data_IF_162538069400
#
_entry.id   IF_162538069400
#
_cell.length_a   1.000
_cell.length_b   1.000
_cell.length_c   1.000
_cell.angle_alpha   90.00
_cell.angle_beta   90.00
_cell.angle_gamma   90.00
#
_symmetry.space_group_name_H-M   'P 1'
#
loop_
_entity.id
_entity.type
_entity.pdbx_description
1 polymer ?
#
# COMPACT_ATOMS: atom_id res chain seq x y z
N UNK A 1 -2.42 74.60 22.49
CA UNK A 1 -3.44 74.04 21.47
C UNK A 1 -2.40 72.71 21.34
N UNK A 2 -3.22 71.41 22.00
CA UNK A 2 -2.45 69.96 21.70
C UNK A 2 -2.74 69.21 20.49
N UNK A 3 -2.27 68.80 19.85
CA UNK A 3 -2.07 68.03 18.42
C UNK A 3 -1.91 66.60 19.25
N UNK A 4 -2.77 65.31 19.29
CA UNK A 4 -2.97 64.25 19.65
C UNK A 4 -2.83 63.46 18.62
N UNK A 5 -1.20 62.97 18.22
CA UNK A 5 -0.96 61.78 17.51
C UNK A 5 -1.25 60.35 17.71
N UNK A 6 -2.14 59.91 17.09
CA UNK A 6 -2.93 58.42 16.97
C UNK A 6 -2.29 57.58 16.26
N UNK A 7 -1.27 56.79 17.04
CA UNK A 7 -0.12 55.72 16.40
C UNK A 7 -1.46 54.09 16.08
N UNK A 8 -1.46 54.27 15.39
CA UNK A 8 -2.11 53.10 15.04
C UNK A 8 -0.76 51.95 14.80
N UNK A 9 -1.07 51.24 15.88
CA UNK A 9 -0.53 49.98 15.96
C UNK A 9 -1.00 48.89 14.88
N UNK A 10 -0.56 48.16 13.79
CA UNK A 10 -0.89 47.45 12.84
C UNK A 10 -0.52 45.97 13.45
N UNK A 11 -1.35 44.92 14.29
CA UNK A 11 -1.18 44.01 14.67
C UNK A 11 -0.66 42.89 13.22
N UNK A 12 0.21 42.40 12.53
CA UNK A 12 0.75 41.70 12.09
C UNK A 12 0.11 40.30 12.45
N UNK A 13 -0.71 39.48 11.86
CA UNK A 13 -1.56 38.11 11.97
C UNK A 13 -0.34 37.41 11.16
N UNK A 14 0.83 36.82 11.69
CA UNK A 14 1.42 35.84 11.68
C UNK A 14 0.75 34.64 11.40
N UNK A 15 0.08 33.96 10.33
CA UNK A 15 -0.56 32.65 9.97
C UNK A 15 0.91 31.87 9.94
N UNK A 16 1.08 31.11 11.21
CA UNK A 16 2.12 30.19 11.39
C UNK A 16 1.08 28.89 10.25
N UNK A 17 1.48 28.44 9.11
CA UNK A 17 1.30 27.66 8.66
C UNK A 17 2.22 25.95 9.39
N UNK A 18 1.36 25.52 10.19
CA UNK A 18 2.07 24.18 10.39
C UNK A 18 1.54 23.16 8.98
N UNK A 19 2.70 23.18 8.19
CA UNK A 19 2.72 21.93 7.42
C UNK A 19 3.21 20.85 8.16
N UNK A 20 1.99 20.21 8.61
CA UNK A 20 2.22 19.13 8.86
C UNK A 20 2.82 17.99 8.10
N UNK A 21 4.15 17.64 8.12
CA UNK A 21 4.66 16.96 7.66
C UNK A 21 4.14 15.65 7.70
N UNK A 22 3.53 14.36 6.65
CA UNK A 22 3.00 13.59 7.12
C UNK A 22 4.47 12.47 6.82
N UNK A 23 4.85 12.42 8.08
CA UNK A 23 5.85 11.27 8.91
C UNK A 23 5.09 9.91 8.06
N UNK A 24 5.08 9.61 6.98
CA UNK A 24 4.76 8.12 6.33
C UNK A 24 5.61 7.50 5.54
N UNK A 25 5.51 6.31 5.27
CA UNK A 25 6.32 5.60 4.20
C UNK A 25 5.93 6.19 2.79
N UNK A 26 7.46 6.38 2.24
CA UNK A 26 7.50 7.38 0.75
C UNK A 26 7.22 6.27 -0.41
N UNK A 27 6.06 5.91 -1.16
CA UNK A 27 6.01 5.65 -2.28
C UNK A 27 7.75 5.23 -3.11
N UNK A 28 8.09 4.24 -3.89
CA UNK A 28 9.14 4.28 -4.53
C UNK A 28 8.61 3.25 -5.95
N UNK A 29 9.15 3.34 -6.62
CA UNK A 29 9.13 2.69 -7.66
C UNK A 29 9.32 1.09 -7.38
N UNK A 30 8.24 -0.09 -8.03
CA UNK A 30 8.90 -1.08 -7.82
C UNK A 30 9.66 -1.76 -8.09
N UNK A 31 11.03 -3.07 -7.46
CA UNK A 31 11.47 -3.71 -8.42
C UNK A 31 11.68 -4.93 -8.88
N UNK A 32 11.39 -5.76 -10.20
CA UNK A 32 11.29 -6.67 -10.98
C UNK A 32 9.64 -7.01 -10.49
N UNK A 33 8.85 -6.31 -11.17
CA UNK A 33 7.50 -6.59 -10.16
C UNK A 33 7.02 -8.17 -11.20
N UNK A 34 6.37 -8.67 -10.38
CA UNK A 34 6.13 -10.30 -10.70
C UNK A 34 4.90 -10.07 -12.33
N UNK A 35 5.28 -11.22 -13.18
CA UNK A 35 4.03 -11.25 -14.46
C UNK A 35 3.68 -12.33 -13.71
N UNK A 36 2.15 -12.12 -13.74
CA UNK A 36 1.08 -13.42 -13.68
C UNK A 36 -0.41 -12.62 -14.79
N UNK A 37 -0.55 -14.03 -14.90
CA UNK A 37 -1.34 -14.21 -16.19
C UNK A 37 -1.44 -13.30 -17.15
N UNK A 38 -0.10 -13.21 -17.87
CA UNK A 38 0.14 -12.41 -19.01
C UNK A 38 0.38 -11.17 -18.81
N UNK A 39 0.09 -10.27 -17.32
CA UNK A 39 -0.04 -8.89 -16.93
C UNK A 39 1.44 -8.75 -16.47
N UNK A 40 1.81 -7.97 -16.50
CA UNK A 40 3.08 -7.18 -15.94
C UNK A 40 3.11 -5.74 -15.76
N UNK A 41 3.15 -5.75 -14.56
CA UNK A 41 2.81 -3.95 -13.51
C UNK A 41 3.55 -2.94 -14.34
N UNK A 42 3.44 -2.21 -15.12
CA UNK A 42 4.16 -1.02 -16.03
C UNK A 42 3.93 0.24 -15.77
N UNK A 43 2.75 0.42 -15.27
CA UNK A 43 1.93 1.84 -15.35
C UNK A 43 1.69 2.15 -14.29
N UNK A 44 2.18 3.18 -13.66
CA UNK A 44 2.64 3.75 -12.37
C UNK A 44 1.37 4.83 -12.38
N UNK A 45 0.72 4.27 -10.88
CA UNK A 45 -0.26 4.70 -10.07
C UNK A 45 -0.09 5.41 -8.82
N UNK A 46 -1.25 6.72 -8.82
CA UNK A 46 -0.88 7.39 -7.63
C UNK A 46 -0.98 6.98 -6.31
N UNK A 47 -2.36 5.47 -6.46
CA UNK A 47 -2.22 4.80 -5.46
C UNK A 47 -1.66 3.78 -5.54
N UNK A 48 -1.27 2.62 -6.15
CA UNK A 48 -1.53 0.94 -6.57
C UNK A 48 0.25 0.81 -6.53
N UNK A 49 1.03 2.00 -6.91
CA UNK A 49 2.41 1.77 -7.08
C UNK A 49 2.70 1.11 -8.59
N UNK A 50 2.98 0.47 -9.15
CA UNK A 50 3.13 0.15 -10.22
C UNK A 50 1.77 -1.10 -10.85
N UNK A 51 1.27 -0.61 -11.75
CA UNK A 51 -0.01 -2.07 -12.32
C UNK A 51 -0.36 -2.24 -13.49
N UNK A 52 -1.06 -3.26 -13.89
CA UNK A 52 -1.94 -3.39 -14.98
C UNK A 52 -3.05 -4.07 -14.99
N UNK A 53 -3.88 -3.65 -16.02
CA UNK A 53 -5.26 -3.99 -15.73
C UNK A 53 -5.32 -4.22 -17.29
N UNK A 54 -6.28 -5.46 -16.92
CA UNK A 54 -6.98 -5.81 -18.21
C UNK A 54 -7.65 -4.83 -19.11
N UNK A 55 -8.29 -4.74 -20.37
CA UNK A 55 -8.85 -3.62 -21.26
C UNK A 55 -10.27 -3.43 -20.90
N UNK A 56 -10.20 -4.70 -21.33
CA UNK A 56 -12.22 -5.39 -20.77
C UNK A 56 -12.11 -5.38 -19.02
N UNK A 57 -11.82 -4.82 -18.16
CA UNK A 57 -11.89 -4.83 -16.49
C UNK A 57 -13.31 -3.87 -16.23
N UNK A 58 -14.65 -4.41 -15.90
CA UNK A 58 -15.26 -3.83 -15.07
C UNK A 58 -15.57 -4.31 -13.49
N UNK A 59 -14.83 -3.47 -12.77
CA UNK A 59 -14.84 -4.01 -11.55
C UNK A 59 -16.30 -4.19 -10.86
N UNK A 60 -17.33 -3.30 -11.64
CA UNK A 60 -18.61 -3.42 -10.92
C UNK A 60 -19.13 -4.56 -11.19
N UNK A 61 -19.22 -5.32 -11.71
CA UNK A 61 -19.65 -6.27 -12.40
C UNK A 61 -19.22 -7.44 -10.94
N UNK A 62 -18.35 -7.72 -10.39
CA UNK A 62 -17.96 -8.25 -9.28
C UNK A 62 -18.47 -8.25 -7.97
N UNK A 63 -19.56 -8.85 -7.36
CA UNK A 63 -19.95 -8.96 -6.19
C UNK A 63 -19.21 -9.04 -4.91
N UNK A 64 -18.33 -10.20 -5.22
CA UNK A 64 -17.40 -11.03 -4.11
C UNK A 64 -16.07 -10.74 -4.37
N UNK A 65 -15.19 -10.17 -3.51
CA UNK A 65 -13.71 -10.61 -3.42
C UNK A 65 -13.23 -11.62 -2.43
N UNK A 66 -12.74 -12.68 -2.62
CA UNK A 66 -11.99 -13.72 -1.80
C UNK A 66 -10.38 -13.53 -1.77
N UNK A 67 -10.05 -13.05 -0.53
CA UNK A 67 -9.01 -12.43 0.15
C UNK A 67 -8.12 -13.58 0.45
N UNK A 68 -7.31 -14.19 -0.21
CA UNK A 68 -6.19 -15.53 0.22
C UNK A 68 -5.27 -14.98 1.11
N UNK A 69 -5.00 -15.77 1.71
CA UNK A 69 -3.77 -15.72 2.88
C UNK A 69 -2.02 -15.34 2.20
N UNK A 70 -2.11 -14.12 2.38
CA UNK A 70 -0.76 -13.86 2.11
C UNK A 70 0.67 -14.04 2.20
N UNK A 71 1.58 -14.59 1.34
CA UNK A 71 2.77 -15.32 1.54
C UNK A 71 4.15 -14.44 1.03
N UNK A 72 5.29 -14.70 1.62
CA UNK A 72 6.61 -14.10 1.59
C UNK A 72 7.37 -14.86 0.66
N UNK A 73 7.90 -13.80 0.20
CA UNK A 73 8.81 -15.21 -0.86
C UNK A 73 9.91 -15.33 0.09
N UNK A 74 10.19 -16.90 -0.63
CA UNK A 74 11.53 -17.44 0.60
C UNK A 74 12.82 -16.74 0.14
N UNK A 75 13.46 -16.09 -0.62
CA UNK A 75 13.87 -15.08 -1.07
C UNK A 75 14.58 -13.94 0.56
N UNK A 76 13.66 -14.10 1.01
CA UNK A 76 13.26 -13.15 2.40
C UNK A 76 13.58 -13.34 3.66
N UNK A 77 13.72 -14.63 3.52
CA UNK A 77 13.80 -15.78 5.19
C UNK A 77 14.88 -16.35 5.01
N UNK A 78 15.98 -15.47 5.65
CA UNK A 78 17.39 -16.15 6.06
C UNK A 78 17.40 -16.95 7.22
N UNK A 79 16.49 -16.50 8.54
CA UNK A 79 16.71 -17.52 9.61
C UNK A 79 15.49 -17.16 10.51
N UNK A 80 15.17 -18.15 11.47
CA UNK A 80 13.57 -18.29 12.34
C UNK A 80 13.13 -16.74 12.71
N UNK A 81 14.35 -16.16 13.17
CA UNK A 81 13.73 -14.63 13.48
C UNK A 81 13.15 -13.65 12.45
N UNK A 82 13.48 -14.25 10.98
CA UNK A 82 12.85 -13.28 10.26
C UNK A 82 11.94 -14.13 9.41
N UNK A 83 11.56 -15.49 9.87
CA UNK A 83 10.38 -16.37 9.64
C UNK A 83 9.64 -15.46 10.53
N UNK A 84 8.87 -15.14 11.96
CA UNK A 84 8.40 -15.30 12.54
C UNK A 84 8.05 -14.07 12.15
N UNK A 85 8.99 -12.82 12.03
CA UNK A 85 8.95 -11.51 11.79
C UNK A 85 8.12 -11.37 10.40
N UNK A 86 8.21 -12.32 9.28
CA UNK A 86 7.45 -12.17 8.31
C UNK A 86 6.06 -12.77 8.13
N UNK A 87 5.78 -13.91 9.36
CA UNK A 87 4.46 -14.14 9.72
C UNK A 87 3.67 -12.97 10.49
N UNK A 88 4.22 -12.47 11.44
CA UNK A 88 3.56 -11.18 11.95
C UNK A 88 3.09 -10.34 10.66
N UNK A 89 4.28 -9.83 9.49
CA UNK A 89 4.09 -8.47 9.09
C UNK A 89 2.50 -9.26 8.28
N UNK A 90 2.70 -10.51 7.33
CA UNK A 90 1.70 -11.30 6.71
C UNK A 90 0.17 -10.85 6.78
N UNK A 91 0.32 -11.54 7.96
CA UNK A 91 -1.07 -11.90 9.01
C UNK A 91 -1.29 -10.58 9.59
N UNK A 92 -0.99 -9.15 9.28
CA UNK A 92 -1.25 -7.84 9.42
C UNK A 92 -1.44 -7.49 8.20
N UNK A 93 -0.97 -7.46 7.27
CA UNK A 93 -1.24 -7.27 5.45
C UNK A 93 -2.45 -7.91 5.62
N UNK A 94 -2.37 -9.24 5.60
CA UNK A 94 -3.96 -9.79 4.99
C UNK A 94 -4.84 -9.35 5.62
N UNK A 95 -4.72 -8.78 7.33
CA UNK A 95 -5.78 -8.57 8.21
C UNK A 95 -6.86 -6.91 7.52
N UNK A 96 -5.25 -6.23 6.84
CA UNK A 96 -5.68 -4.96 6.64
C UNK A 96 -6.36 -4.96 5.24
N UNK A 97 -6.14 -5.73 4.49
CA UNK A 97 -6.46 -5.84 3.31
C UNK A 97 -8.07 -6.24 3.16
N UNK A 98 -8.32 -7.05 3.56
CA UNK A 98 -9.41 -7.69 4.55
C UNK A 98 -10.73 -6.48 4.75
N UNK A 99 -10.03 -5.77 5.88
CA UNK A 99 -10.97 -4.47 6.50
C UNK A 99 -10.64 -3.48 5.61
N UNK A 100 -9.76 -3.24 4.82
CA UNK A 100 -9.62 -2.02 3.94
C UNK A 100 -10.71 -2.46 2.76
N UNK A 101 -10.75 -3.42 2.11
CA UNK A 101 -11.84 -3.93 1.00
C UNK A 101 -13.15 -3.76 1.56
N UNK A 102 -13.44 -4.13 2.58
CA UNK A 102 -14.64 -4.10 3.38
C UNK A 102 -15.27 -2.52 3.50
N UNK A 103 -14.19 -1.59 3.99
CA UNK A 103 -14.48 -0.62 4.09
C UNK A 103 -14.96 0.34 3.09
N UNK A 104 -13.89 -0.05 2.06
CA UNK A 104 -14.14 0.68 0.39
C UNK A 104 -15.73 0.50 -0.17
N UNK A 105 -16.67 -0.17 0.58
CA UNK A 105 -18.26 -0.50 0.07
C UNK A 105 -18.05 -1.01 -1.40
N UNK A 106 -17.23 -1.16 -1.89
CA UNK A 106 -17.35 -2.26 -3.47
C UNK A 106 -17.51 -3.28 -3.19
N UNK A 107 -17.69 -3.99 -2.79
CA UNK A 107 -17.74 -5.21 -2.86
C UNK A 107 -19.24 -5.54 -2.09
N UNK A 108 -20.27 -6.31 -2.11
CA UNK A 108 -20.87 -6.73 -1.54
C UNK A 108 -20.68 -8.11 -0.19
N UNK A 109 -19.09 -8.63 -0.37
CA UNK A 109 -18.84 -9.43 0.22
C UNK A 109 -17.37 -9.35 0.05
N UNK A 110 -16.70 -9.64 1.46
CA UNK A 110 -15.18 -9.78 1.47
C UNK A 110 -14.95 -11.16 2.23
N UNK A 111 -14.65 -11.83 1.51
CA UNK A 111 -14.37 -13.36 2.37
C UNK A 111 -12.76 -13.03 2.72
N UNK A 112 -12.63 -13.88 3.52
CA UNK A 112 -11.40 -14.15 3.98
C UNK A 112 -10.92 -15.61 4.03
N UNK A 113 -10.10 -15.97 3.13
CA UNK A 113 -9.72 -17.52 2.87
C UNK A 113 -9.13 -17.76 3.96
N UNK A 114 -8.45 -17.09 4.76
CA UNK A 114 -7.38 -17.64 5.79
C UNK A 114 -8.31 -18.51 7.02
N UNK A 115 -9.62 -17.78 6.85
CA UNK A 115 -10.45 -18.51 7.88
C UNK A 115 -11.76 -18.93 7.55
N UNK A 116 -12.00 -18.97 6.28
CA UNK A 116 -13.44 -19.29 5.79
C UNK A 116 -13.22 -20.27 4.42
N UNK A 117 -13.15 -21.61 4.23
CA UNK A 117 -13.42 -22.18 2.91
C UNK A 117 -14.29 -22.01 1.99
N UNK A 118 -14.11 -20.77 0.96
CA UNK A 118 -14.49 -20.63 -0.11
C UNK A 118 -15.13 -21.86 -0.99
N UNK A 119 -16.68 -21.43 -0.87
CA UNK A 119 -17.94 -22.20 -1.55
C UNK A 119 -17.90 -21.85 -3.21
N UNK A 120 -17.58 -22.94 -3.94
CA UNK A 120 -18.02 -22.38 -5.45
C UNK A 120 -19.43 -21.56 -5.49
N UNK A 121 -19.27 -20.49 -6.57
CA UNK A 121 -20.42 -19.61 -6.01
C UNK A 121 -20.55 -19.20 -7.65
N UNK A 122 -21.75 -19.09 -8.29
CA UNK A 122 -22.27 -18.46 -9.32
C UNK A 122 -21.97 -16.76 -9.38
N UNK A 123 -21.96 -16.50 -8.34
CA UNK A 123 -21.88 -15.14 -7.79
C UNK A 123 -20.45 -14.28 -8.59
N UNK A 124 -20.31 -13.33 -9.45
CA UNK A 124 -19.19 -12.78 -10.10
C UNK A 124 -18.15 -12.75 -9.11
N UNK A 125 -17.01 -12.79 -8.79
CA UNK A 125 -16.15 -13.13 -7.89
C UNK A 125 -14.63 -12.89 -8.37
N UNK A 126 -13.98 -12.20 -7.56
CA UNK A 126 -12.66 -11.87 -7.76
C UNK A 126 -11.81 -12.56 -6.88
N UNK A 127 -11.16 -12.71 -6.74
CA UNK A 127 -9.81 -13.55 -5.92
C UNK A 127 -8.69 -12.58 -5.70
N UNK A 128 -8.31 -12.35 -4.81
CA UNK A 128 -7.24 -11.81 -4.47
C UNK A 128 -5.74 -12.48 -4.42
N UNK A 129 -5.03 -12.69 -4.35
CA UNK A 129 -3.65 -12.99 -4.19
C UNK A 129 -2.63 -12.41 -3.86
N UNK A 130 -1.64 -12.70 -2.94
CA UNK A 130 -0.37 -11.63 -2.79
C UNK A 130 0.95 -12.26 -2.46
N UNK A 131 2.18 -11.26 -2.31
CA UNK A 131 2.79 -11.96 -1.79
C UNK A 131 4.33 -10.82 -1.37
N UNK A 132 4.65 -11.23 0.04
CA UNK A 132 5.63 -9.80 0.20
C UNK A 132 7.05 -10.47 -0.54
N UNK A 133 7.35 -9.76 -1.85
CA UNK A 133 8.28 -9.84 -2.39
C UNK A 133 9.69 -9.03 -2.12
N UNK A 134 9.79 -8.39 -1.69
CA UNK A 134 10.80 -7.63 -0.89
C UNK A 134 10.75 -7.10 0.86
N UNK A 135 11.40 -7.66 1.68
CA UNK A 135 11.52 -6.93 2.99
C UNK A 135 12.66 -7.03 3.53
N UNK A 136 12.68 -5.49 4.15
CA UNK A 136 14.57 -5.00 3.81
C UNK A 136 14.21 -4.18 5.68
N UNK A 137 14.44 -5.02 7.11
CA UNK A 137 14.23 -4.27 8.14
C UNK A 137 15.46 -3.25 7.85
N UNK A 138 15.50 -1.51 7.95
CA UNK A 138 16.10 -0.90 8.33
C UNK A 138 17.69 -1.46 8.81
N UNK A 139 18.82 -0.17 8.63
CA UNK A 139 20.04 -0.79 9.66
C UNK A 139 19.79 0.68 10.69
N UNK A 140 19.86 0.56 11.92
CA UNK A 140 20.35 1.77 12.79
C UNK A 140 21.41 2.49 12.60
N UNK A 141 22.55 1.75 12.65
CA UNK A 141 23.74 1.75 12.76
C UNK A 141 24.10 2.54 10.72
N UNK A 142 23.38 2.29 9.88
CA UNK A 142 23.33 2.60 8.69
C UNK A 142 23.02 4.34 8.60
N UNK A 143 21.90 3.95 9.31
CA UNK A 143 21.04 5.35 9.26
C UNK A 143 21.97 6.66 10.00
N UNK A 144 22.62 6.04 10.67
CA UNK A 144 23.50 6.71 11.94
C UNK A 144 24.45 7.52 10.66
N UNK A 145 25.16 6.60 9.90
CA UNK A 145 26.39 6.91 9.08
C UNK A 145 26.53 7.22 7.97
N UNK A 146 25.22 6.92 6.96
CA UNK A 146 24.59 7.28 5.86
C UNK A 146 23.88 8.50 5.61
N UNK A 147 23.15 8.65 6.34
CA UNK A 147 22.31 9.60 6.64
C UNK A 147 21.37 10.47 5.64
N UNK A 148 21.57 10.92 4.55
CA UNK A 148 21.19 11.53 3.89
C UNK A 148 20.67 10.43 2.08
N UNK A 149 21.77 9.28 2.21
CA UNK A 149 21.93 8.74 1.23
C UNK A 149 20.60 7.47 0.68
N UNK A 150 19.35 7.10 1.88
CA UNK A 150 18.80 6.23 2.02
C UNK A 150 19.53 4.96 2.34
N UNK A 151 20.60 4.85 2.75
CA UNK A 151 20.81 3.34 3.39
C UNK A 151 20.09 3.44 4.47
N UNK A 152 20.17 2.18 5.27
CA UNK A 152 19.34 1.71 6.52
C UNK A 152 18.10 1.99 6.36
N UNK A 153 17.71 2.37 5.31
CA UNK A 153 15.66 2.68 5.87
C UNK A 153 15.17 1.05 5.19
N UNK A 154 13.96 1.25 6.49
CA UNK A 154 13.31 0.04 5.88
C UNK A 154 12.44 -0.19 4.43
N UNK A 155 12.26 -1.16 3.98
CA UNK A 155 11.62 -1.68 2.75
C UNK A 155 10.09 -2.85 2.62
N UNK A 156 9.57 -2.51 2.02
CA UNK A 156 9.01 -2.89 2.09
C UNK A 156 7.80 -2.80 0.34
N UNK A 157 7.74 -4.40 -0.44
CA UNK A 157 7.33 -4.38 -1.43
C UNK A 157 6.49 -5.93 -1.35
N UNK A 158 5.05 -4.93 -2.20
CA UNK A 158 4.07 -6.40 -2.18
C UNK A 158 3.83 -5.79 -3.06
N UNK A 159 3.70 -7.47 -4.20
CA UNK A 159 3.26 -7.80 -5.35
C UNK A 159 1.80 -8.30 -5.35
N UNK A 160 0.58 -8.15 -5.89
CA UNK A 160 -0.43 -8.64 -5.88
C UNK A 160 -1.30 -8.79 -6.88
N UNK A 161 -2.06 -9.44 -7.27
CA UNK A 161 -3.13 -9.84 -8.50
C UNK A 161 -4.64 -10.33 -8.11
N UNK A 162 -5.49 -9.32 -8.92
CA UNK A 162 -7.11 -9.98 -8.36
C UNK A 162 -7.48 -10.75 -9.97
N UNK A 163 -7.38 -12.33 -9.80
CA UNK A 163 -7.90 -13.57 -10.42
C UNK A 163 -9.62 -13.71 -10.70
N UNK A 164 -9.76 -13.66 -11.77
CA UNK A 164 -11.53 -13.68 -12.26
C UNK A 164 -11.86 -15.59 -11.34
N UNK A 165 -13.11 -15.68 -10.64
CA UNK A 165 -13.47 -17.36 -10.60
C UNK A 165 -14.85 -17.25 -11.31
N UNK A 166 -14.72 -18.51 -11.76
CA UNK A 166 -13.75 -19.73 -11.82
C UNK A 166 -12.84 -19.71 -12.58
N UNK A 167 -12.56 -18.29 -13.50
CA UNK A 167 -12.08 -19.06 -15.13
C UNK A 167 -10.34 -18.98 -14.67
N UNK A 168 -9.71 -18.01 -13.66
CA UNK A 168 -8.39 -18.28 -13.31
C UNK A 168 -7.89 -17.19 -13.94
N UNK A 169 -8.46 -16.06 -14.60
CA UNK A 169 -8.04 -14.69 -15.48
C UNK A 169 -8.02 -13.77 -14.80
N UNK A 170 -6.15 -13.29 -14.77
CA UNK A 170 -6.26 -12.40 -14.58
C UNK A 170 -6.06 -11.26 -14.93
N UNK A 171 -7.13 -10.55 -14.15
CA UNK A 171 -7.54 -9.11 -14.52
C UNK A 171 -6.98 -7.90 -14.27
N UNK A 172 -6.17 -7.70 -12.98
CA UNK A 172 -5.63 -6.84 -12.35
C UNK A 172 -3.88 -7.49 -11.91
N UNK A 173 -3.19 -6.49 -12.03
CA UNK A 173 -1.83 -6.93 -11.48
C UNK A 173 -1.07 -5.52 -10.50
N UNK A 174 -0.59 -5.67 -9.63
CA UNK A 174 -0.03 -4.53 -9.02
C UNK A 174 1.42 -5.38 -7.87
N UNK A 175 2.81 -4.16 -7.89
CA UNK A 175 3.80 -4.10 -7.57
C UNK A 175 3.62 -2.51 -6.71
N UNK A 176 3.37 -2.79 -5.33
CA UNK A 176 3.78 -1.42 -4.60
C UNK A 176 4.38 -1.85 -3.63
N UNK A 177 5.53 -0.72 -3.53
CA UNK A 177 7.04 -0.53 -2.96
C UNK A 177 6.85 0.50 -1.77
N UNK A 178 6.86 0.48 -1.09
CA UNK A 178 7.31 1.60 0.07
C UNK A 178 8.73 1.60 0.62
N UNK A 179 9.09 2.58 1.39
CA UNK A 179 10.36 2.95 1.81
C UNK A 179 10.51 3.98 3.17
N UNK A 180 10.56 3.36 3.70
CA UNK A 180 10.49 4.65 5.40
C UNK A 180 11.23 5.52 5.17
N UNK A 181 10.16 7.28 5.40
CA UNK A 181 11.04 8.45 5.36
C UNK A 181 12.07 9.04 6.01
N UNK A 182 12.67 10.04 5.59
CA UNK A 182 14.28 9.91 5.80
C UNK A 182 15.00 10.97 7.12
N UNK A 183 13.28 11.49 7.53
CA UNK A 183 13.61 11.86 8.72
C UNK A 183 13.46 11.62 10.04
N UNK A 184 13.12 10.21 9.83
CA UNK A 184 13.01 9.68 11.53
C UNK A 184 14.63 9.72 12.02
N UNK A 185 15.34 10.67 12.74
CA UNK A 185 16.12 10.65 13.60
C UNK A 185 16.19 10.29 15.05
N UNK A 186 14.90 10.00 15.52
CA UNK A 186 14.50 9.27 16.40
C UNK A 186 13.77 7.92 16.43
N UNK A 187 14.03 6.86 16.88
CA UNK A 187 13.97 5.79 17.27
C UNK A 187 12.59 5.15 17.14
N UNK A 188 12.14 5.43 15.79
CA UNK A 188 10.87 4.43 15.74
C UNK A 188 11.36 3.16 15.26
N UNK A 189 10.49 2.01 15.72
CA UNK A 189 11.28 0.56 15.63
C UNK A 189 10.76 0.09 13.99
N UNK A 190 11.96 -0.50 13.28
CA UNK A 190 11.99 -0.77 11.65
C UNK A 190 10.50 -1.52 11.25
N UNK A 191 9.93 -1.95 12.47
CA UNK A 191 9.04 -2.88 12.34
C UNK A 191 7.45 -1.92 12.51
N UNK A 192 7.48 -1.31 13.67
CA UNK A 192 6.06 -0.29 13.33
C UNK A 192 6.15 0.06 11.90
N UNK A 193 7.44 0.99 11.19
CA UNK A 193 7.45 1.45 10.32
C UNK A 193 7.46 0.45 8.79
N UNK A 194 7.19 -1.06 9.04
CA UNK A 194 6.73 -1.93 8.00
C UNK A 194 5.05 -2.01 8.35
N UNK A 195 4.80 -2.57 9.38
CA UNK A 195 3.31 -2.60 9.75
C UNK A 195 2.89 -0.69 8.87
N UNK A 196 2.93 0.26 9.05
CA UNK A 196 2.91 1.24 8.56
C UNK A 196 2.45 1.20 7.20
N UNK A 197 3.53 0.95 6.60
CA UNK A 197 4.03 0.86 4.98
C UNK A 197 2.65 -1.07 4.79
N UNK A 198 2.61 -1.60 5.15
CA UNK A 198 1.33 -2.10 4.35
C UNK A 198 -0.36 -1.94 5.02
N UNK A 199 -0.35 -0.95 5.78
CA UNK A 199 -1.43 -0.61 6.20
C UNK A 199 -2.08 0.16 5.25
N UNK A 200 -1.04 1.24 4.50
CA UNK A 200 -0.80 2.17 3.53
C UNK A 200 -1.27 1.55 2.40
N UNK A 201 -0.01 0.47 2.09
CA UNK A 201 -0.84 -0.03 1.19
C UNK A 201 -2.20 -0.77 0.44
N UNK A 202 -2.67 -1.40 1.79
CA UNK A 202 -3.71 -1.89 1.51
C UNK A 202 -5.06 -1.16 1.63
N UNK A 203 -4.82 0.35 2.20
CA UNK A 203 -5.50 1.48 1.92
C UNK A 203 -5.36 2.09 0.33
N UNK A 204 -4.51 2.20 0.14
CA UNK A 204 -4.10 2.95 -1.25
C UNK A 204 -4.94 1.73 -2.36
N UNK A 205 -4.89 0.50 -2.22
CA UNK A 205 -5.26 -0.24 -3.07
C UNK A 205 -6.77 -0.64 -3.05
N UNK A 206 -7.40 0.07 -1.95
CA UNK A 206 -8.53 -0.50 -2.08
C UNK A 206 -9.20 1.06 -2.73
N UNK A 207 -8.25 1.92 -2.42
CA UNK A 207 -9.00 3.71 -3.17
C UNK A 207 -8.85 2.88 -4.68
N UNK A 208 -7.41 2.79 -4.89
CA UNK A 208 -7.52 2.49 -6.53
C UNK A 208 -8.77 1.83 -7.77
N UNK A 209 -8.79 0.89 -6.59
CA UNK A 209 -10.46 -0.52 -7.05
C UNK A 209 -11.33 0.72 -7.20
N UNK A 210 -11.38 1.86 -5.91
CA UNK A 210 -12.74 2.39 -5.89
C UNK A 210 -12.66 3.44 -7.49
N UNK A 211 -11.21 3.41 -7.41
CA UNK A 211 -11.47 4.34 -8.50
C UNK A 211 -11.39 4.06 -10.39
N UNK A 212 -11.11 2.83 -10.40
CA UNK A 212 -11.08 1.72 -11.12
C UNK A 212 -12.65 1.41 -11.66
N UNK A 213 -13.86 1.61 -10.52
CA UNK A 213 -15.23 1.37 -10.52
C UNK A 213 -15.78 2.35 -10.78
N UNK A 214 -15.19 3.57 -10.99
CA UNK A 214 -15.76 4.93 -11.31
C UNK A 214 -15.33 5.06 -13.21
N UNK A 215 -14.40 4.30 -13.38
CA UNK A 215 -13.63 4.34 -14.73
C UNK A 215 -12.70 5.17 -14.90
N UNK A 216 -12.08 5.55 -13.74
CA UNK A 216 -10.54 6.30 -13.84
C UNK A 216 -9.40 5.63 -14.16
N UNK A 217 -8.87 5.93 -15.04
CA UNK A 217 -7.63 5.02 -15.82
C UNK A 217 -6.94 5.28 -14.90
N UNK A 218 -5.82 4.16 -14.78
CA UNK A 218 -4.76 4.38 -14.12
C UNK A 218 -3.75 5.45 -14.37
N UNK A 219 -2.90 5.83 -13.74
CA UNK A 219 -1.65 6.69 -13.69
C UNK A 219 -1.62 8.02 -12.60
N UNK A 220 -0.57 8.53 -12.84
CA UNK A 220 -0.07 9.39 -12.03
C UNK A 220 -0.88 10.94 -12.06
N UNK A 221 -0.92 11.35 -10.37
CA UNK A 221 -1.70 12.76 -10.36
C UNK A 221 -1.51 13.67 -11.46
N UNK A 222 -2.14 14.41 -11.92
CA UNK A 222 -2.17 15.55 -13.14
C UNK A 222 -1.38 16.56 -12.21
#
# INVERSE_FOLDING_TARGET
MHGRSCVRGSLGLIALCLAVAACGAVRSSADNPLTVGGLTPKIEDKDAGLVAVAPDLDVKKYRVVVVEKISVSAAQIADEGDRRFAEKLTTGFHRQLVRRLRESGLFQDVVDASVTDVQPSDVPTLRLRGAITRLGRGSQAARYFAGIYGAGRARAQADMHFAEVPSGRVVIATADRRVSGGLQWFGGDDEDLLEESFDDMARDLAKFLVRLSKGEAPGKPQ
#
